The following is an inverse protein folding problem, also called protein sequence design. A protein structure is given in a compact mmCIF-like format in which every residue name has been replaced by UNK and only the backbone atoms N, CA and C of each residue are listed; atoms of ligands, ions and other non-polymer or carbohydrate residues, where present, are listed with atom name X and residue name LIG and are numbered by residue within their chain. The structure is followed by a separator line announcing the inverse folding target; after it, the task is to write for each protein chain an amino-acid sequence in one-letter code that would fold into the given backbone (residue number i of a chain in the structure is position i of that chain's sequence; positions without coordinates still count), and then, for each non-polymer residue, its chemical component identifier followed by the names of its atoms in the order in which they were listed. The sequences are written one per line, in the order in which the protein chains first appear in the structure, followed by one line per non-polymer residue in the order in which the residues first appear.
data_IF_888755746676
#
_entry.id   IF_888755746676
#
_cell.length_a   1.000
_cell.length_b   1.000
_cell.length_c   1.000
_cell.angle_alpha   90.00
_cell.angle_beta   90.00
_cell.angle_gamma   90.00
#
_symmetry.space_group_name_H-M   'P 1'
#
loop_
_entity.id
_entity.type
_entity.pdbx_description
1 polymer ?
#
# COMPACT_ATOMS: atom_id res chain seq x y z
N UNK A 1 -36.76 27.53 39.93
CA UNK A 1 -35.19 26.21 39.40
C UNK A 1 -34.11 26.79 39.06
N UNK A 2 -32.92 27.00 39.18
CA UNK A 2 -31.73 27.99 39.04
C UNK A 2 -31.52 27.93 37.43
N UNK A 3 -31.42 28.66 36.63
CA UNK A 3 -31.00 28.52 35.45
C UNK A 3 -29.43 28.16 35.59
N UNK A 4 -29.03 26.79 34.59
CA UNK A 4 -28.12 26.74 34.53
C UNK A 4 -27.59 27.32 33.68
N UNK A 5 -26.08 27.69 33.53
CA UNK A 5 -26.10 28.34 32.07
C UNK A 5 -25.30 27.16 31.22
N UNK A 6 -25.82 27.43 30.00
CA UNK A 6 -25.41 26.48 28.80
C UNK A 6 -23.75 26.48 28.57
N UNK A 7 -23.49 25.55 28.69
CA UNK A 7 -22.34 25.32 28.34
C UNK A 7 -21.71 25.17 27.09
N UNK A 8 -21.06 25.98 26.18
CA UNK A 8 -20.71 25.85 24.79
C UNK A 8 -20.41 24.24 24.68
N UNK A 9 -21.40 23.85 23.32
CA UNK A 9 -21.90 22.65 23.14
C UNK A 9 -20.37 22.06 22.58
N UNK A 10 -19.09 21.85 22.97
CA UNK A 10 -18.36 20.70 22.61
C UNK A 10 -18.88 19.70 22.16
N UNK A 11 -19.56 19.80 21.42
CA UNK A 11 -19.68 18.28 21.01
C UNK A 11 -18.37 18.51 19.92
N UNK A 12 -17.60 17.13 19.82
CA UNK A 12 -16.38 17.11 19.04
C UNK A 12 -17.16 17.21 17.82
N UNK A 13 -18.00 16.52 17.31
CA UNK A 13 -18.65 16.48 15.82
C UNK A 13 -18.83 18.27 15.44
N UNK A 14 -18.25 19.21 15.88
CA UNK A 14 -17.98 20.49 15.10
C UNK A 14 -16.97 20.95 14.96
N UNK A 15 -16.12 20.39 15.37
CA UNK A 15 -14.58 20.51 14.46
C UNK A 15 -14.63 20.43 13.37
N UNK A 16 -14.68 20.94 12.41
CA UNK A 16 -14.08 20.99 11.08
C UNK A 16 -12.71 20.85 10.65
N UNK A 17 -12.79 19.38 10.75
CA UNK A 17 -11.80 18.84 10.32
C UNK A 17 -11.64 18.96 8.99
N UNK A 18 -11.12 19.91 8.11
CA UNK A 18 -11.05 19.93 6.79
C UNK A 18 -10.89 19.33 5.87
N UNK A 19 -10.82 19.21 4.57
CA UNK A 19 -10.91 18.66 3.45
C UNK A 19 -10.12 17.34 3.43
N UNK A 20 -9.58 16.77 4.78
CA UNK A 20 -9.36 15.65 5.14
C UNK A 20 -10.10 14.69 5.98
N UNK A 21 -11.16 14.82 6.27
CA UNK A 21 -12.20 13.93 6.47
C UNK A 21 -13.32 13.05 6.17
N UNK A 22 -12.56 12.68 5.26
CA UNK A 22 -12.90 11.15 4.41
C UNK A 22 -12.00 9.57 4.85
N UNK A 23 -12.82 8.91 4.77
CA UNK A 23 -12.64 7.51 5.36
C UNK A 23 -11.23 7.17 4.27
N UNK A 24 -11.18 7.61 3.31
CA UNK A 24 -10.30 7.20 1.90
C UNK A 24 -9.00 8.06 2.35
N UNK A 25 -8.93 9.09 2.91
CA UNK A 25 -7.56 9.83 3.08
C UNK A 25 -6.97 9.53 4.19
N UNK A 26 -7.52 8.67 5.34
CA UNK A 26 -7.25 7.72 6.71
C UNK A 26 -6.58 6.17 5.74
N UNK A 27 -7.19 5.83 4.60
CA UNK A 27 -6.62 4.81 3.88
C UNK A 27 -5.42 4.72 3.60
N UNK A 28 -5.34 6.11 2.20
CA UNK A 28 -4.39 6.37 1.67
C UNK A 28 -3.20 6.49 2.27
N UNK A 29 -3.15 7.72 3.85
CA UNK A 29 -2.02 7.87 5.08
C UNK A 29 -1.77 6.69 5.28
N UNK A 30 -2.14 5.60 5.76
CA UNK A 30 -2.22 4.14 6.04
C UNK A 30 -1.54 3.11 5.23
N UNK A 31 -1.75 3.39 3.67
CA UNK A 31 -1.22 2.82 3.14
C UNK A 31 0.24 3.27 2.72
N UNK A 32 0.10 4.50 2.56
CA UNK A 32 2.13 5.24 2.73
C UNK A 32 2.54 4.80 3.71
N UNK A 33 1.96 4.71 5.01
CA UNK A 33 2.89 4.02 5.89
C UNK A 33 3.04 2.26 6.07
N UNK A 34 2.25 1.86 5.94
CA UNK A 34 2.29 0.55 5.05
C UNK A 34 3.76 0.34 4.07
N UNK A 35 3.62 0.93 3.32
CA UNK A 35 4.20 0.85 2.24
C UNK A 35 5.81 1.23 3.01
N UNK A 36 6.16 2.42 3.86
CA UNK A 36 7.38 2.75 4.31
C UNK A 36 7.85 1.58 5.51
N UNK A 37 6.60 0.85 5.90
CA UNK A 37 7.03 -0.75 6.75
C UNK A 37 7.83 -1.65 5.79
N UNK A 38 6.77 -1.83 4.55
CA UNK A 38 7.25 -2.90 3.66
C UNK A 38 8.82 -2.54 3.39
N UNK A 39 9.03 -1.34 3.03
CA UNK A 39 10.45 -1.08 2.38
C UNK A 39 11.69 -1.55 3.21
N UNK A 40 11.18 -0.81 5.04
CA UNK A 40 12.09 -1.68 6.06
C UNK A 40 12.38 -3.52 6.00
N UNK A 41 10.86 -3.87 5.90
CA UNK A 41 10.70 -5.12 5.80
C UNK A 41 11.70 -6.23 4.98
N UNK A 42 11.77 -5.46 4.02
CA UNK A 42 12.79 -5.78 2.47
C UNK A 42 14.52 -5.30 2.33
N UNK A 43 14.70 -4.29 2.97
CA UNK A 43 15.94 -4.01 3.38
C UNK A 43 16.09 -4.52 4.55
N UNK A 44 15.68 -4.98 5.57
CA UNK A 44 15.94 -6.32 6.54
C UNK A 44 16.30 -7.47 6.09
N UNK A 45 15.44 -8.00 4.97
CA UNK A 45 15.87 -9.24 4.25
C UNK A 45 16.81 -8.99 3.44
N UNK A 46 16.79 -8.07 2.54
CA UNK A 46 18.22 -7.51 1.84
C UNK A 46 19.64 -7.47 2.68
N UNK A 47 19.56 -6.88 3.73
CA UNK A 47 21.10 -6.96 4.37
C UNK A 47 21.10 -8.28 4.87
N UNK A 48 20.90 -9.45 5.18
CA UNK A 48 21.44 -10.69 5.06
C UNK A 48 22.23 -11.48 4.28
N UNK A 49 22.07 -10.03 3.05
CA UNK A 49 22.21 -11.13 1.48
C UNK A 49 23.86 -10.20 0.87
N UNK A 50 23.69 -9.40 2.02
CA UNK A 50 25.44 -8.76 1.25
C UNK A 50 26.58 -9.15 1.64
N UNK A 51 27.53 -9.18 -0.22
CA UNK A 51 28.92 -10.49 -0.19
C UNK A 51 30.00 -10.20 1.45
N UNK A 52 29.54 -9.67 2.41
CA UNK A 52 30.80 -9.21 2.92
C UNK A 52 30.07 -9.65 4.38
N UNK A 53 28.99 -10.24 4.62
CA UNK A 53 28.69 -11.15 5.63
C UNK A 53 28.81 -12.97 5.59
N UNK A 54 29.23 -13.08 4.55
CA UNK A 54 29.03 -15.09 4.19
C UNK A 54 30.02 -15.78 5.13
N UNK A 55 29.25 -15.89 6.31
CA UNK A 55 29.79 -17.03 7.38
C UNK A 55 28.22 -17.43 8.09
N UNK A 56 27.09 -17.13 7.57
CA UNK A 56 25.86 -18.38 7.30
C UNK A 56 26.74 -19.69 6.96
N UNK A 57 27.69 -20.22 7.87
CA UNK A 57 28.22 -21.89 6.72
C UNK A 57 27.35 -23.04 7.36
N UNK A 58 26.02 -22.62 7.32
CA UNK A 58 25.39 -24.02 7.73
C UNK A 58 24.09 -23.65 6.82
N UNK A 59 23.86 -23.07 5.83
CA UNK A 59 22.31 -22.98 4.96
C UNK A 59 21.87 -24.25 4.16
N UNK A 60 21.30 -25.05 4.77
CA UNK A 60 20.91 -26.18 4.14
C UNK A 60 20.20 -25.64 2.43
N UNK A 61 20.72 -26.64 1.52
CA UNK A 61 19.98 -26.06 0.06
C UNK A 61 19.17 -25.45 -0.67
N UNK A 62 18.19 -26.11 0.64
CA UNK A 62 16.56 -26.09 0.60
C UNK A 62 16.16 -24.14 1.27
N UNK A 63 17.15 -23.96 2.32
CA UNK A 63 16.73 -22.77 2.91
C UNK A 63 17.01 -21.79 2.27
N UNK A 64 17.46 -22.02 1.09
CA UNK A 64 18.01 -20.93 -0.04
C UNK A 64 17.32 -20.68 -0.95
N UNK A 65 16.85 -21.77 -1.33
CA UNK A 65 15.47 -21.48 -2.72
C UNK A 65 14.46 -20.83 -2.00
N UNK A 66 13.72 -21.59 -1.11
CA UNK A 66 13.18 -20.25 -0.13
C UNK A 66 13.30 -18.85 0.19
N UNK A 67 14.84 -18.52 0.91
CA UNK A 67 14.94 -17.07 0.99
C UNK A 67 15.26 -16.56 -0.46
N UNK A 68 15.15 -16.86 -1.84
CA UNK A 68 15.24 -16.50 -3.02
C UNK A 68 13.48 -16.35 -3.58
N UNK A 69 12.45 -17.03 -3.26
CA UNK A 69 11.13 -17.12 -3.44
C UNK A 69 10.75 -15.86 -2.83
N UNK A 70 10.80 -15.55 -1.04
CA UNK A 70 10.52 -14.60 -0.92
C UNK A 70 11.11 -12.90 -1.44
N UNK A 71 12.28 -12.98 -1.74
CA UNK A 71 12.85 -12.05 -2.58
C UNK A 71 11.91 -11.41 -4.10
N UNK A 72 10.84 -13.08 -4.55
CA UNK A 72 10.32 -12.53 -5.50
C UNK A 72 9.14 -11.79 -5.51
N UNK A 73 8.49 -12.39 -3.99
CA UNK A 73 7.26 -11.75 -3.37
C UNK A 73 7.64 -10.32 -2.89
N UNK A 74 8.44 -10.19 -2.81
CA UNK A 74 8.97 -9.01 -2.01
C UNK A 74 9.08 -7.75 -3.63
N UNK A 75 9.65 -8.18 -4.41
CA UNK A 75 9.93 -7.53 -5.86
C UNK A 75 8.13 -7.02 -6.20
N UNK A 76 7.47 -8.23 -6.34
CA UNK A 76 6.25 -8.03 -6.64
C UNK A 76 5.41 -6.97 -5.88
N UNK A 77 5.51 -7.10 -4.37
CA UNK A 77 4.72 -6.17 -3.42
C UNK A 77 5.12 -4.61 -3.62
N UNK A 78 6.28 -4.12 -4.27
CA UNK A 78 6.38 -2.55 -4.39
C UNK A 78 5.27 -2.23 -5.68
N UNK A 79 5.15 -2.83 -6.76
CA UNK A 79 4.22 -2.06 -7.78
C UNK A 79 2.73 -2.30 -7.43
N UNK A 80 2.21 -3.59 -6.92
CA UNK A 80 1.59 -4.11 -6.25
C UNK A 80 0.58 -2.56 -5.00
N UNK A 81 1.70 -2.57 -4.54
CA UNK A 81 0.99 -1.18 -3.19
C UNK A 81 1.30 0.07 -3.90
N UNK A 82 2.25 0.43 -4.82
CA UNK A 82 1.89 1.55 -5.44
C UNK A 82 0.74 1.65 -6.27
N UNK A 83 0.29 0.52 -6.92
CA UNK A 83 -1.11 0.87 -7.68
C UNK A 83 -2.29 0.93 -6.88
N UNK A 84 -1.88 0.32 -5.74
CA UNK A 84 -3.20 0.61 -4.83
C UNK A 84 -3.27 1.83 -4.15
N UNK A 85 -2.30 2.54 -3.81
CA UNK A 85 -1.93 3.88 -3.64
C UNK A 85 -2.31 4.55 -4.72
N UNK A 86 -1.65 4.55 -5.94
CA UNK A 86 -2.42 5.31 -7.03
C UNK A 86 -3.96 5.51 -7.43
N UNK A 87 -4.28 4.02 -7.20
CA UNK A 87 -5.82 3.93 -7.45
C UNK A 87 -6.07 4.64 -6.47
N UNK A 88 -6.24 5.19 -5.20
CA UNK A 88 -7.03 5.41 -3.67
C UNK A 88 -6.72 6.93 -3.88
N UNK A 89 -5.39 7.39 -4.45
CA UNK A 89 -5.06 8.70 -4.48
C UNK A 89 -6.50 9.24 -5.98
N UNK A 90 -6.33 8.23 -7.15
CA UNK A 90 -7.16 9.09 -8.18
C UNK A 90 -8.56 9.02 -7.91
N UNK A 91 -8.69 8.03 -6.75
CA UNK A 91 -10.54 8.20 -6.60
C UNK A 91 -10.92 9.16 -5.56
N UNK A 92 -10.10 9.76 -4.96
CA UNK A 92 -9.89 10.95 -3.84
C UNK A 92 -10.10 12.00 -4.94
N UNK A 93 -9.30 12.33 -5.71
CA UNK A 93 -8.98 13.10 -6.97
C UNK A 93 -10.10 13.54 -7.44
N UNK A 94 -10.95 12.55 -8.29
CA UNK A 94 -11.94 12.51 -9.29
C UNK A 94 -13.03 12.08 -8.84
N UNK A 95 -13.36 11.18 -7.90
CA UNK A 95 -14.66 10.56 -7.44
C UNK A 95 -15.06 9.95 -8.94
N UNK A 96 -14.50 8.79 -9.48
CA UNK A 96 -14.31 8.31 -10.74
C UNK A 96 -15.78 7.29 -10.40
N UNK A 97 -16.60 6.57 -11.33
CA UNK A 97 -17.36 5.31 -10.93
C UNK A 97 -16.10 4.08 -11.22
N UNK A 98 -16.74 3.53 -10.09
CA UNK A 98 -15.57 2.55 -9.75
C UNK A 98 -15.76 0.94 -10.50
N UNK A 99 -14.56 0.97 -11.11
CA UNK A 99 -14.84 -0.40 -12.03
C UNK A 99 -15.02 -1.85 -10.95
N UNK A 100 -15.85 -2.33 -11.16
CA UNK A 100 -15.66 -3.98 -10.60
C UNK A 100 -13.85 -4.73 -10.43
N UNK A 101 -13.68 -4.23 -11.32
CA UNK A 101 -11.92 -4.80 -11.21
C UNK A 101 -11.02 -3.90 -10.27
N UNK A 102 -11.35 -3.02 -9.47
CA UNK A 102 -10.55 -2.44 -8.72
C UNK A 102 -10.96 -2.87 -7.43
N UNK A 103 -12.22 -3.21 -7.18
CA UNK A 103 -12.25 -3.85 -5.75
C UNK A 103 -11.72 -5.84 -5.62
N UNK A 104 -11.74 -6.31 -6.50
CA UNK A 104 -10.99 -7.30 -6.82
C UNK A 104 -9.40 -7.19 -6.72
N UNK A 105 -9.10 -6.58 -7.36
CA UNK A 105 -7.72 -6.07 -7.61
C UNK A 105 -7.25 -5.46 -6.32
N UNK A 106 -7.66 -4.59 -5.33
CA UNK A 106 -7.53 -4.07 -4.17
C UNK A 106 -7.54 -5.12 -3.38
N UNK A 107 -8.40 -5.91 -3.28
CA UNK A 107 -8.64 -6.79 -1.99
C UNK A 107 -7.85 -8.08 -2.29
N UNK A 108 -7.23 -8.42 -3.48
CA UNK A 108 -6.27 -9.67 -4.08
C UNK A 108 -4.66 -9.02 -3.59
N UNK A 109 -4.38 -7.96 -3.86
CA UNK A 109 -3.17 -7.32 -3.42
C UNK A 109 -3.52 -6.58 -2.73
N UNK A 110 -4.27 -6.16 -1.41
CA UNK A 110 -4.52 -6.22 -0.36
C UNK A 110 -4.24 -7.08 0.60
N UNK A 111 -4.80 -8.15 0.14
CA UNK A 111 -4.52 -9.66 0.96
C UNK A 111 -3.52 -10.24 0.98
N UNK A 112 -2.69 -10.02 -0.43
CA UNK A 112 -0.99 -9.96 -0.48
C UNK A 112 0.19 -9.92 0.49
N UNK A 113 -0.61 -8.46 0.15
CA UNK A 113 0.48 -7.52 1.00
C UNK A 113 0.50 -7.34 2.68
N UNK A 114 -0.83 -7.29 2.75
CA UNK A 114 -1.15 -7.36 4.39
C UNK A 114 -0.10 -9.07 4.78
N UNK A 115 -0.94 -10.13 4.06
CA UNK A 115 -0.02 -11.40 4.13
C UNK A 115 1.45 -11.05 4.59
N UNK A 116 1.92 -10.94 3.16
CA UNK A 116 3.49 -10.38 3.15
C UNK A 116 4.08 -9.74 4.73
N UNK A 117 3.01 -8.68 4.75
CA UNK A 117 3.71 -7.62 6.15
C UNK A 117 3.99 -8.92 7.43
N UNK A 118 2.62 -9.55 7.54
CA UNK A 118 2.40 -9.99 8.27
C UNK A 118 3.42 -11.55 8.83
N UNK A 119 3.92 -11.95 7.70
CA UNK A 119 4.77 -13.13 7.55
C UNK A 119 6.43 -12.36 7.75
N UNK A 120 6.74 -11.31 6.97
CA UNK A 120 7.90 -10.36 7.29
C UNK A 120 8.34 -9.58 8.93
N UNK A 121 7.29 -9.32 9.53
CA UNK A 121 7.36 -8.77 11.11
C UNK A 121 7.69 -10.24 11.50
N UNK A 122 7.36 -11.19 11.53
CA UNK A 122 8.04 -11.84 12.09
C UNK A 122 6.98 -12.28 13.32
N UNK A 123 5.73 -11.47 13.42
CA UNK A 123 4.58 -11.53 14.42
C UNK A 123 4.01 -12.48 15.25
N UNK A 124 4.36 -13.55 14.83
CA UNK A 124 4.24 -14.90 15.86
C UNK A 124 4.93 -16.15 15.93
N UNK A 125 6.33 -15.56 15.81
CA UNK A 125 7.04 -16.81 15.81
C UNK A 125 7.09 -17.83 14.44
N UNK A 126 6.06 -17.65 13.57
CA UNK A 126 5.71 -18.33 12.32
C UNK A 126 7.00 -18.93 11.86
N UNK A 127 8.09 -18.74 11.90
CA UNK A 127 9.17 -19.56 11.21
C UNK A 127 9.39 -20.78 11.51
N UNK A 128 8.51 -21.41 12.80
CA UNK A 128 8.42 -22.76 12.77
C UNK A 128 7.46 -23.34 11.86
N UNK A 129 6.69 -22.39 11.19
CA UNK A 129 5.43 -23.09 10.17
C UNK A 129 5.75 -23.05 8.47
N UNK A 130 7.51 -22.28 8.69
CA UNK A 130 7.90 -22.15 7.38
C UNK A 130 8.96 -23.89 7.20
N UNK A 131 8.89 -24.47 7.86
CA UNK A 131 9.71 -25.98 8.00
C UNK A 131 8.90 -26.92 7.51
N UNK A 132 7.48 -26.54 8.00
CA UNK A 132 6.72 -27.39 7.00
C UNK A 132 5.39 -26.65 5.57
N UNK A 133 5.57 -25.74 5.57
CA UNK A 133 5.00 -25.11 4.34
C UNK A 133 5.80 -24.76 2.90
N UNK A 134 7.16 -25.14 3.31
CA UNK A 134 8.65 -25.19 1.99
C UNK A 134 7.75 -24.15 0.96
N UNK A 135 8.41 -24.34 -0.34
CA UNK A 135 8.34 -23.42 -1.53
C UNK A 135 6.52 -23.09 -1.86
N UNK A 136 5.64 -24.08 -0.96
CA UNK A 136 4.03 -23.30 -1.43
C UNK A 136 3.86 -22.35 -1.01
N UNK A 137 3.95 -21.64 -0.02
CA UNK A 137 3.55 -20.24 0.58
C UNK A 137 3.87 -19.40 -0.37
N UNK A 138 5.09 -19.11 -1.06
CA UNK A 138 5.69 -18.28 -1.81
C UNK A 138 5.43 -18.06 -3.28
N UNK A 139 5.46 -19.14 -3.22
CA UNK A 139 4.58 -19.47 -4.89
C UNK A 139 2.93 -18.76 -5.00
N UNK A 140 2.40 -19.46 -3.81
CA UNK A 140 0.91 -18.98 -4.10
C UNK A 140 0.79 -17.25 -3.94
N UNK A 141 1.63 -16.64 -2.89
CA UNK A 141 1.44 -15.17 -2.74
C UNK A 141 1.95 -14.50 -4.16
N UNK A 142 3.23 -15.05 -4.60
CA UNK A 142 3.36 -14.46 -6.21
C UNK A 142 1.99 -14.35 -7.26
N UNK A 143 1.44 -15.75 -7.42
CA UNK A 143 0.40 -15.52 -8.17
C UNK A 143 -0.65 -14.98 -7.92
N UNK A 144 -0.93 -14.68 -6.71
CA UNK A 144 -1.87 -14.29 -5.71
C UNK A 144 -2.09 -12.60 -6.24
N UNK A 145 -0.54 -11.89 -5.87
CA UNK A 145 0.24 -10.91 -6.08
C UNK A 145 -0.20 -10.14 -7.44
N UNK A 146 0.43 -11.41 -8.74
CA UNK A 146 0.82 -11.11 -9.68
C UNK A 146 -0.85 -10.72 -10.63
N UNK A 147 -1.46 -11.67 -10.30
CA UNK A 147 -3.21 -11.22 -10.56
C UNK A 147 -3.83 -9.85 -10.06
N UNK A 148 -3.51 -9.77 -8.81
CA UNK A 148 -3.64 -8.60 -8.26
C UNK A 148 -3.53 -6.96 -9.10
N UNK A 149 -2.19 -7.32 -9.05
CA UNK A 149 -1.58 -6.40 -9.93
C UNK A 149 -1.78 -6.08 -10.91
N UNK A 150 -2.26 -6.91 -12.15
CA UNK A 150 -2.46 -6.63 -13.34
C UNK A 150 -3.96 -5.96 -13.14
N UNK A 151 -4.45 -6.64 -12.35
CA UNK A 151 -6.42 -6.09 -12.44
C UNK A 151 -6.11 -4.46 -11.53
N UNK A 152 -5.26 -4.41 -10.77
CA UNK A 152 -5.13 -2.96 -10.24
C UNK A 152 -4.37 -2.32 -11.57
N UNK A 153 -3.38 -2.70 -12.27
CA UNK A 153 -2.53 -1.82 -13.61
C UNK A 153 -4.28 -1.68 -14.47
N UNK A 154 -5.41 -2.58 -15.08
CA UNK A 154 -6.11 -2.57 -15.74
C UNK A 154 -6.93 -1.38 -15.78
N UNK A 155 -7.54 -1.42 -13.67
CA UNK A 155 -7.97 -0.29 -13.09
C UNK A 155 -7.59 0.64 -13.11
N UNK A 156 -6.15 0.82 -13.22
CA UNK A 156 -5.84 2.38 -13.02
C UNK A 156 -5.66 3.30 -14.40
N UNK A 157 -5.67 2.18 -15.25
CA UNK A 157 -5.61 2.72 -17.01
C UNK A 157 -6.90 3.30 -17.05
N UNK A 158 -8.07 2.41 -16.79
CA UNK A 158 -9.07 2.99 -16.91
C UNK A 158 -9.49 4.19 -16.28
N UNK A 159 -9.16 4.47 -15.15
CA UNK A 159 -9.31 5.42 -14.87
C UNK A 159 -8.76 6.35 -14.67
N UNK A 160 -7.40 6.30 -15.20
CA UNK A 160 -6.22 7.34 -15.72
C UNK A 160 -6.81 9.03 -16.59
N UNK A 161 -6.53 10.07 -15.95
CA UNK A 161 -7.47 11.29 -17.23
C UNK A 161 -6.76 11.41 -18.47
N UNK A 162 -6.92 11.64 -18.96
CA UNK A 162 -6.24 12.16 -20.96
C UNK A 162 -5.46 13.17 -20.02
N UNK A 163 -4.44 13.10 -20.78
CA UNK A 163 -3.01 13.88 -20.40
C UNK A 163 -3.34 15.70 -20.37
N UNK A 164 -4.38 15.82 -21.48
CA UNK A 164 -5.14 17.00 -21.43
C UNK A 164 -5.67 17.57 -19.67
N UNK A 165 -6.40 16.91 -19.24
CA UNK A 165 -6.83 17.50 -18.11
C UNK A 165 -5.93 17.31 -17.17
N UNK A 166 -4.75 16.39 -17.09
CA UNK A 166 -3.96 17.41 -16.09
C UNK A 166 -3.13 18.38 -16.02
N UNK A 167 -2.93 18.72 -17.47
CA UNK A 167 -2.17 19.44 -18.07
C UNK A 167 -2.82 20.92 -17.50
N UNK A 168 -4.22 21.12 -17.92
CA UNK A 168 -5.42 22.00 -17.62
C UNK A 168 -5.50 21.85 -15.99
N UNK A 169 -5.19 21.11 -15.37
CA UNK A 169 -5.18 20.82 -13.25
C UNK A 169 -4.27 21.93 -13.02
N UNK A 170 -3.21 21.15 -13.20
CA UNK A 170 -2.00 21.61 -13.14
C UNK A 170 -1.96 23.20 -13.53
N UNK A 171 -2.05 23.58 -14.90
CA UNK A 171 -2.33 25.30 -14.98
C UNK A 171 -3.07 26.02 -14.32
N UNK A 172 -4.15 25.69 -13.78
CA UNK A 172 -5.13 26.02 -12.68
C UNK A 172 -4.97 26.13 -11.63
N UNK A 173 -4.19 25.52 -11.37
CA UNK A 173 -3.32 24.88 -9.74
C UNK A 173 -2.37 26.55 -9.33
N UNK A 174 -1.91 26.37 -10.53
CA UNK A 174 -0.51 27.20 -10.68
C UNK A 174 -1.04 28.60 -10.80
N UNK A 175 -1.79 28.99 -11.44
CA UNK A 175 -3.11 30.16 -11.38
C UNK A 175 -3.31 30.26 -10.63
N UNK A 176 -3.77 29.92 -9.25
CA UNK A 176 -4.40 29.88 -7.96
C UNK A 176 -3.52 30.27 -6.98
N UNK A 177 -2.50 29.96 -7.33
CA UNK A 177 -0.92 29.96 -6.46
C UNK A 177 0.21 31.36 -6.44
N UNK A 178 -0.02 31.04 -7.93
CA UNK A 178 0.51 32.87 -8.26
C UNK A 178 -0.38 33.16 -9.07
N UNK A 179 -1.44 34.05 -8.59
CA UNK A 179 -2.02 35.12 -9.60
C UNK A 179 -1.45 36.34 -10.18
N UNK A 180 0.25 36.32 -9.97
CA UNK A 180 0.79 37.81 -11.00
C UNK A 180 1.98 37.35 -11.93
N UNK A 181 1.20 35.93 -12.35
CA UNK A 181 2.15 36.21 -13.65
C UNK A 181 1.52 36.05 -14.93
N UNK A 182 1.24 37.42 -15.30
CA UNK A 182 0.39 37.16 -16.41
C UNK A 182 1.42 37.29 -17.81
#
# INVERSE_FOLDING_TARGET
MPNVPDFPDLSWDRIPLGPFDNRLWWLLIGLCLALLLTVQAIETALEGAWPHQRRASSMIPRERVVQLSWGLVALLVIPGSLLLIGNVAVLIWQDPERPDQLLLGSMLAGAGWVLFLVFSLNFLRLGRLFGNLGLIGPLALVALLLVGDVLLLTSFLDILPKWDVVTESIENGLRDILPFID
#
